data_IF_687949391687
#
_entry.id   IF_687949391687
#
_cell.length_a   1.000
_cell.length_b   1.000
_cell.length_c   1.000
_cell.angle_alpha   90.00
_cell.angle_beta   90.00
_cell.angle_gamma   90.00
#
_symmetry.space_group_name_H-M   'P 1'
#
loop_
_entity.id
_entity.type
_entity.pdbx_description
1 polymer ?
#
# COMPACT_ATOMS: atom_id res chain seq x y z
N UNK A 1 13.24 -36.99 -17.35
CA UNK A 1 12.80 -35.97 -17.04
C UNK A 1 11.99 -34.98 -17.14
N UNK A 2 10.60 -34.87 -17.19
CA UNK A 2 9.71 -33.79 -17.29
C UNK A 2 9.44 -32.28 -16.85
N UNK A 3 9.22 -31.73 -17.45
CA UNK A 3 8.86 -29.83 -17.79
C UNK A 3 7.48 -29.87 -17.21
N UNK A 4 7.13 -28.92 -16.27
CA UNK A 4 5.77 -28.95 -15.55
C UNK A 4 6.08 -27.09 -16.19
N UNK A 5 4.73 -26.73 -16.77
CA UNK A 5 4.83 -25.15 -16.95
C UNK A 5 3.61 -24.31 -16.04
N UNK A 6 4.07 -23.73 -15.08
CA UNK A 6 3.63 -22.93 -14.17
C UNK A 6 2.81 -21.72 -14.80
N UNK A 7 1.74 -21.13 -14.49
CA UNK A 7 1.17 -19.72 -15.33
C UNK A 7 1.31 -18.57 -13.98
N UNK A 8 1.11 -17.63 -14.45
CA UNK A 8 1.17 -16.65 -13.69
C UNK A 8 -0.20 -16.34 -13.04
N UNK A 9 0.60 -16.31 -11.72
CA UNK A 9 -0.56 -15.98 -10.48
C UNK A 9 -0.74 -17.67 -9.75
N UNK A 10 -0.26 -18.90 -9.86
CA UNK A 10 -0.40 -19.86 -9.41
C UNK A 10 0.34 -19.37 -7.93
N UNK A 11 -0.37 -20.71 -7.14
CA UNK A 11 0.23 -20.88 -5.94
C UNK A 11 1.14 -22.35 -5.94
N UNK A 12 2.41 -21.86 -4.94
CA UNK A 12 3.29 -22.67 -4.88
C UNK A 12 2.86 -24.07 -3.90
N UNK A 13 2.11 -24.14 -3.78
CA UNK A 13 1.13 -25.32 -3.00
C UNK A 13 0.41 -26.36 -4.18
N UNK A 14 0.02 -25.39 -4.81
CA UNK A 14 -0.80 -26.13 -6.62
C UNK A 14 0.43 -26.74 -7.16
N UNK A 15 1.05 -25.75 -7.53
CA UNK A 15 2.61 -26.64 -7.94
C UNK A 15 3.51 -27.79 -7.57
N UNK A 16 3.52 -27.62 -6.51
CA UNK A 16 4.33 -28.26 -5.84
C UNK A 16 3.27 -30.28 -5.89
N UNK A 17 2.27 -29.76 -5.48
CA UNK A 17 1.09 -31.02 -5.58
C UNK A 17 1.15 -31.39 -6.89
N UNK A 18 1.05 -30.58 -7.88
CA UNK A 18 0.38 -31.38 -9.27
C UNK A 18 2.60 -31.87 -9.65
N UNK A 19 2.61 -31.14 -9.56
CA UNK A 19 4.46 -31.93 -9.28
C UNK A 19 4.71 -32.98 -8.98
N UNK A 20 4.60 -33.91 -7.61
CA UNK A 20 4.54 -34.41 -7.01
C UNK A 20 3.73 -35.49 -7.54
N UNK A 21 2.14 -35.26 -8.03
CA UNK A 21 1.94 -36.33 -8.49
C UNK A 21 2.37 -36.92 -10.18
N UNK A 22 2.69 -36.40 -10.75
CA UNK A 22 3.09 -36.21 -12.19
C UNK A 22 4.40 -37.09 -12.18
N UNK A 23 5.02 -36.85 -11.04
CA UNK A 23 6.40 -37.38 -10.73
C UNK A 23 5.91 -38.87 -10.03
N UNK A 24 4.97 -39.16 -9.32
CA UNK A 24 4.80 -40.36 -9.01
C UNK A 24 3.81 -41.29 -10.18
N UNK A 25 2.85 -40.35 -10.81
CA UNK A 25 2.62 -40.90 -12.50
C UNK A 25 3.37 -41.55 -13.08
N UNK A 26 4.46 -40.44 -13.35
CA UNK A 26 5.76 -41.07 -14.43
C UNK A 26 6.82 -41.89 -13.83
N UNK A 27 6.69 -42.31 -12.81
CA UNK A 27 8.08 -43.00 -12.15
C UNK A 27 9.50 -41.90 -12.61
N UNK A 28 9.63 -40.48 -12.94
CA UNK A 28 10.55 -39.78 -13.03
C UNK A 28 9.92 -38.19 -12.73
N UNK A 29 10.98 -37.42 -12.69
CA UNK A 29 11.41 -36.06 -12.08
C UNK A 29 10.53 -35.32 -13.07
N UNK A 30 9.80 -34.35 -12.24
CA UNK A 30 9.45 -33.59 -12.77
C UNK A 30 10.14 -32.16 -12.47
N UNK A 31 10.02 -31.09 -13.62
CA UNK A 31 10.88 -29.76 -12.58
C UNK A 31 10.41 -28.58 -13.07
N UNK A 32 10.73 -27.51 -13.32
CA UNK A 32 10.08 -26.58 -13.28
C UNK A 32 10.36 -24.76 -13.06
N UNK A 33 10.42 -23.95 -13.22
CA UNK A 33 11.02 -22.87 -12.82
C UNK A 33 9.88 -21.97 -12.41
N UNK A 34 9.85 -21.38 -11.02
CA UNK A 34 8.67 -20.81 -10.34
C UNK A 34 9.25 -19.33 -10.09
N UNK A 35 8.28 -18.44 -9.59
CA UNK A 35 8.20 -17.52 -9.40
C UNK A 35 9.29 -16.08 -10.32
N UNK A 36 9.05 -14.76 -9.97
CA UNK A 36 10.05 -13.52 -10.93
C UNK A 36 11.54 -13.94 -10.26
N UNK A 37 11.50 -14.54 -8.92
CA UNK A 37 13.09 -15.37 -8.70
C UNK A 37 13.79 -16.24 -9.66
N UNK A 38 13.05 -17.09 -10.62
CA UNK A 38 13.25 -17.45 -11.09
C UNK A 38 13.88 -19.09 -10.55
N UNK A 39 13.24 -19.77 -9.31
CA UNK A 39 13.92 -20.59 -8.48
C UNK A 39 13.70 -21.97 -9.60
N UNK A 40 14.57 -23.03 -9.96
CA UNK A 40 14.45 -24.04 -10.02
C UNK A 40 13.76 -25.05 -9.09
N UNK A 41 12.76 -25.54 -9.53
CA UNK A 41 12.19 -26.77 -8.63
C UNK A 41 12.13 -27.94 -8.88
N UNK A 42 12.33 -29.43 -8.30
CA UNK A 42 12.22 -30.76 -8.62
C UNK A 42 11.23 -31.09 -7.88
N UNK A 43 10.57 -31.90 -8.66
CA UNK A 43 9.54 -33.15 -7.93
C UNK A 43 10.37 -34.23 -8.07
N UNK A 44 10.16 -35.44 -7.58
CA UNK A 44 10.73 -36.50 -7.78
C UNK A 44 9.63 -37.39 -6.93
N UNK A 45 9.67 -38.96 -7.61
CA UNK A 45 8.30 -39.95 -7.04
C UNK A 45 9.01 -39.71 -5.66
N UNK A 46 7.32 -40.04 -4.40
CA UNK A 46 7.34 -39.49 -3.35
C UNK A 46 6.15 -40.52 -3.05
N UNK A 47 6.59 -41.53 -2.20
CA UNK A 47 5.35 -43.23 -1.56
C UNK A 47 4.27 -41.82 -0.83
N UNK A 48 4.35 -40.57 -0.26
CA UNK A 48 3.67 -39.96 0.48
C UNK A 48 3.36 -38.71 -0.38
N UNK A 49 2.37 -38.14 -0.81
CA UNK A 49 2.76 -37.16 -1.64
C UNK A 49 2.63 -35.80 -0.68
N UNK A 50 1.89 -35.82 0.60
CA UNK A 50 1.88 -34.82 1.51
C UNK A 50 3.58 -34.14 1.67
N UNK A 51 4.08 -34.87 2.39
CA UNK A 51 6.05 -35.10 2.54
C UNK A 51 6.73 -34.63 1.27
N UNK A 52 6.30 -35.09 0.06
CA UNK A 52 7.03 -34.77 -1.36
C UNK A 52 6.56 -33.05 -1.44
N UNK A 53 5.09 -32.62 -1.18
CA UNK A 53 5.03 -31.32 -1.09
C UNK A 53 5.59 -30.31 -0.26
N UNK A 54 5.45 -30.81 1.27
CA UNK A 54 6.33 -30.35 2.33
C UNK A 54 7.80 -30.14 1.67
N UNK A 55 8.19 -30.98 0.98
CA UNK A 55 10.13 -30.87 0.89
C UNK A 55 10.38 -29.86 -0.32
N UNK A 56 9.00 -29.40 -1.29
CA UNK A 56 9.36 -28.87 -2.30
C UNK A 56 9.17 -27.50 -1.96
N UNK A 57 7.93 -26.82 -1.25
CA UNK A 57 7.68 -25.83 -0.06
C UNK A 57 8.79 -25.47 0.33
N UNK A 58 9.24 -26.14 1.48
CA UNK A 58 10.24 -25.67 2.30
C UNK A 58 11.94 -25.32 1.62
N UNK A 59 11.87 -26.02 0.36
CA UNK A 59 12.70 -25.50 -0.27
C UNK A 59 12.75 -24.40 -1.28
N UNK A 60 11.84 -24.40 -1.90
CA UNK A 60 11.21 -22.97 -2.56
C UNK A 60 11.07 -21.72 -1.41
N UNK A 61 10.56 -21.59 -0.40
CA UNK A 61 10.89 -21.04 0.68
C UNK A 61 12.45 -20.43 1.07
N UNK A 62 13.15 -21.68 1.64
CA UNK A 62 14.36 -21.33 2.13
C UNK A 62 14.99 -20.51 0.99
N UNK A 63 14.88 -21.03 -0.28
CA UNK A 63 15.40 -20.25 -1.55
C UNK A 63 15.27 -18.66 -1.73
N UNK A 64 13.45 -18.58 -1.70
CA UNK A 64 13.96 -17.27 -1.26
C UNK A 64 14.12 -16.46 -0.38
N UNK A 65 14.22 -16.93 0.88
CA UNK A 65 14.90 -16.62 1.96
C UNK A 65 16.51 -15.93 1.77
N UNK A 66 17.18 -17.09 1.14
CA UNK A 66 18.73 -16.96 0.85
C UNK A 66 19.07 -15.80 -0.52
N UNK A 67 17.97 -15.61 -1.83
CA UNK A 67 18.42 -14.41 -2.25
C UNK A 67 17.46 -13.17 -1.79
N UNK A 68 16.79 -13.21 -0.82
CA UNK A 68 16.13 -11.98 -0.19
C UNK A 68 17.52 -11.24 0.71
N UNK A 69 17.93 -12.28 1.56
CA UNK A 69 19.35 -12.30 2.01
C UNK A 69 20.46 -12.01 1.57
N UNK A 70 20.87 -12.52 0.27
CA UNK A 70 21.53 -11.97 -0.57
C UNK A 70 21.52 -10.72 -1.26
N UNK A 71 20.33 -10.11 -1.12
CA UNK A 71 19.43 -8.48 -2.22
C UNK A 71 19.73 -8.02 -0.77
N UNK A 72 19.42 -8.13 0.21
CA UNK A 72 19.33 -6.79 1.28
C UNK A 72 20.71 -6.96 1.24
N UNK A 73 22.08 -7.73 1.28
CA UNK A 73 23.58 -7.66 2.06
C UNK A 73 24.10 -7.46 0.67
N UNK A 74 23.50 -6.90 -0.52
CA UNK A 74 24.20 -6.66 -1.96
C UNK A 74 24.68 -5.03 -1.62
N UNK A 75 25.44 -4.55 -2.69
CA UNK A 75 25.39 -3.28 -2.42
C UNK A 75 24.36 -1.92 -3.19
N UNK A 76 23.45 -3.10 -4.08
CA UNK A 76 22.23 -2.54 -4.64
C UNK A 76 21.22 -2.70 -3.79
N UNK A 77 21.06 -3.71 -2.33
CA UNK A 77 20.24 -3.50 -1.49
C UNK A 77 20.29 -2.49 -0.58
N UNK A 78 21.53 -2.50 -0.15
CA UNK A 78 22.26 -1.53 0.93
C UNK A 78 22.06 -0.30 0.54
N UNK A 79 22.18 0.22 -0.73
CA UNK A 79 21.85 1.26 -0.96
C UNK A 79 20.49 1.89 -1.61
N UNK A 80 19.58 0.81 -1.43
CA UNK A 80 18.03 0.78 -1.54
C UNK A 80 17.55 1.38 0.09
N UNK A 81 18.04 0.35 0.66
CA UNK A 81 17.65 0.88 1.96
C UNK A 81 17.73 1.90 2.75
N UNK A 82 19.51 2.62 2.34
CA UNK A 82 19.45 3.97 2.54
C UNK A 82 18.75 4.78 2.10
N UNK A 83 18.46 4.77 0.84
CA UNK A 83 17.44 5.65 -0.06
C UNK A 83 16.02 5.33 0.18
N UNK A 84 15.41 4.66 0.76
CA UNK A 84 14.19 4.20 1.86
C UNK A 84 14.07 4.78 3.06
N UNK A 85 15.19 4.35 3.66
CA UNK A 85 15.63 5.03 4.96
C UNK A 85 15.28 6.70 5.13
N UNK A 86 16.29 7.62 4.00
CA UNK A 86 16.21 8.82 4.02
C UNK A 86 14.53 9.41 3.58
N UNK A 87 14.40 8.89 2.50
CA UNK A 87 13.10 9.28 2.06
C UNK A 87 11.25 8.67 3.74
N UNK A 88 11.85 8.05 4.14
CA UNK A 88 10.97 7.75 5.42
C UNK A 88 10.85 8.79 6.37
N UNK A 89 12.42 8.90 6.34
CA UNK A 89 12.87 10.44 7.57
C UNK A 89 12.25 11.94 7.02
N UNK A 90 12.46 11.85 5.72
CA UNK A 90 12.05 13.40 5.22
C UNK A 90 10.68 13.23 5.29
N UNK A 91 10.09 11.87 4.46
CA UNK A 91 8.49 12.20 5.19
C UNK A 91 7.51 11.93 6.31
N UNK A 92 9.04 11.39 7.81
CA UNK A 92 8.25 12.03 8.82
C UNK A 92 8.45 13.34 9.46
N UNK A 93 9.43 14.02 8.96
CA UNK A 93 9.86 15.19 9.28
C UNK A 93 8.58 16.19 8.31
N UNK A 94 8.11 15.81 7.36
CA UNK A 94 6.63 16.28 6.80
C UNK A 94 5.64 16.53 7.53
N UNK A 95 5.56 15.29 8.07
CA UNK A 95 4.34 15.02 9.07
C UNK A 95 4.65 15.83 10.39
N UNK A 96 5.24 15.88 10.63
CA UNK A 96 5.81 16.97 12.10
C UNK A 96 6.04 18.27 11.67
N UNK A 97 6.54 18.60 10.66
CA UNK A 97 5.70 20.19 9.96
C UNK A 97 4.61 20.02 10.24
N UNK A 98 3.76 19.80 9.38
CA UNK A 98 2.31 19.66 9.12
C UNK A 98 1.79 19.87 10.45
N UNK A 99 2.01 18.69 11.44
CA UNK A 99 1.72 18.78 12.75
C UNK A 99 1.46 20.13 13.19
N UNK A 100 3.30 20.73 13.34
CA UNK A 100 3.09 22.29 13.56
C UNK A 100 2.20 23.15 12.81
N UNK A 101 2.04 23.24 11.77
CA UNK A 101 1.17 23.79 10.81
C UNK A 101 -0.20 23.69 11.28
N UNK A 102 -0.61 22.51 11.56
CA UNK A 102 -2.02 22.27 11.93
C UNK A 102 -2.43 23.06 13.39
N UNK A 103 -1.36 23.30 13.88
CA UNK A 103 -2.22 24.01 15.33
C UNK A 103 -2.18 25.33 15.15
N UNK A 104 -1.69 26.03 14.07
CA UNK A 104 -1.81 27.15 13.31
C UNK A 104 -2.95 27.48 12.11
N UNK A 105 -3.46 26.63 11.73
CA UNK A 105 -4.23 26.38 10.52
C UNK A 105 -5.25 27.59 11.16
N UNK A 106 -5.93 27.86 9.62
CA UNK A 106 -7.45 28.91 10.04
C UNK A 106 -8.03 27.78 9.57
N UNK A 107 -9.24 27.69 10.36
CA UNK A 107 -10.11 26.43 10.17
C UNK A 107 -11.58 26.77 9.69
N UNK A 108 -11.29 28.47 9.31
CA UNK A 108 -12.02 29.24 8.62
C UNK A 108 -12.11 29.38 7.28
N UNK A 109 -10.75 28.92 6.51
CA UNK A 109 -10.62 29.38 5.38
C UNK A 109 -10.24 27.81 4.72
N UNK A 110 -11.24 27.22 3.85
CA UNK A 110 -11.33 26.03 3.09
C UNK A 110 -10.25 24.94 2.50
N UNK A 111 -9.69 25.99 1.53
CA UNK A 111 -8.78 26.15 0.98
C UNK A 111 -7.55 26.05 1.84
N UNK A 112 -7.27 26.52 3.10
CA UNK A 112 -6.21 26.02 4.01
C UNK A 112 -6.22 24.85 4.56
N UNK A 113 -7.41 24.29 4.91
CA UNK A 113 -7.56 23.42 4.91
C UNK A 113 -7.59 22.35 4.09
N UNK A 114 -7.61 22.41 2.84
CA UNK A 114 -7.02 21.40 1.96
C UNK A 114 -6.03 21.30 1.94
N UNK A 115 -5.66 22.44 1.96
CA UNK A 115 -3.79 22.37 0.97
C UNK A 115 -3.06 21.82 2.11
N UNK A 116 -3.48 21.93 3.47
CA UNK A 116 -2.84 21.44 4.46
C UNK A 116 -3.07 19.54 4.52
N UNK A 117 -3.97 19.29 4.02
CA UNK A 117 -4.29 17.55 3.84
C UNK A 117 -3.58 17.30 2.70
N UNK A 118 -3.69 18.46 1.62
CA UNK A 118 -2.92 17.57 0.44
C UNK A 118 -1.19 17.94 0.60
N UNK A 119 -0.57 18.60 2.03
CA UNK A 119 0.63 17.90 2.76
C UNK A 119 0.95 16.85 3.44
N UNK A 120 -0.37 16.37 3.75
CA UNK A 120 -0.29 14.77 4.98
C UNK A 120 -0.62 13.86 3.54
N UNK A 121 -1.55 14.28 2.76
CA UNK A 121 -1.50 12.87 1.88
C UNK A 121 -0.58 12.68 1.18
N UNK A 122 0.50 13.89 0.85
CA UNK A 122 1.90 13.17 0.17
C UNK A 122 2.70 12.69 1.12
N UNK A 123 2.87 12.55 2.02
CA UNK A 123 3.53 11.82 3.16
C UNK A 123 2.74 10.15 3.28
N UNK A 124 2.02 9.32 2.26
CA UNK A 124 1.56 8.95 2.39
C UNK A 124 2.20 7.40 2.46
N UNK A 125 3.33 6.68 3.28
CA UNK A 125 4.52 5.74 2.72
C UNK A 125 4.26 4.59 3.92
N UNK A 126 4.87 2.89 3.52
CA UNK A 126 4.96 2.88 4.71
C UNK A 126 5.48 3.15 5.36
N UNK A 127 5.88 2.72 6.75
CA UNK A 127 6.28 2.98 7.64
C UNK A 127 6.06 4.27 8.44
N UNK A 128 5.38 5.47 7.87
CA UNK A 128 5.47 7.01 8.34
C UNK A 128 4.40 6.93 8.96
N UNK A 129 4.69 7.23 10.36
CA UNK A 129 3.48 7.72 11.38
C UNK A 129 2.61 8.52 11.25
N UNK A 130 0.94 8.68 11.37
CA UNK A 130 0.86 9.64 11.01
C UNK A 130 -0.50 9.55 12.60
N UNK A 131 -0.02 10.66 13.20
CA UNK A 131 -0.85 10.55 14.51
C UNK A 131 -2.22 11.14 14.40
N UNK A 132 -3.15 9.75 13.76
CA UNK A 132 -4.41 10.01 13.11
C UNK A 132 -5.31 10.76 14.34
N UNK A 133 -5.10 9.73 15.62
CA UNK A 133 -6.27 10.40 16.83
C UNK A 133 -6.22 11.96 16.99
N UNK A 134 -5.23 12.44 17.10
CA UNK A 134 -4.91 14.07 17.68
C UNK A 134 -5.39 14.52 16.34
N UNK A 135 -5.08 14.55 14.99
CA UNK A 135 -5.91 14.99 13.95
C UNK A 135 -7.38 15.23 13.71
N UNK A 136 -8.13 13.92 14.17
CA UNK A 136 -9.11 13.85 14.26
C UNK A 136 -9.42 14.54 14.90
N UNK A 137 -9.12 14.71 16.47
CA UNK A 137 -9.66 15.22 17.72
C UNK A 137 -9.80 16.94 17.22
N UNK A 138 -8.45 17.46 16.71
CA UNK A 138 -8.49 18.70 16.08
C UNK A 138 -9.62 19.25 15.05
N UNK A 139 -9.51 18.63 14.41
CA UNK A 139 -10.58 18.62 13.21
C UNK A 139 -12.42 19.09 13.84
N UNK A 140 -12.46 17.88 14.84
CA UNK A 140 -13.64 17.94 15.34
C UNK A 140 -13.98 18.75 15.84
N UNK A 141 -13.21 19.60 16.79
CA UNK A 141 -12.99 20.63 17.79
C UNK A 141 -13.52 22.10 16.97
N UNK A 142 -13.73 21.94 15.48
CA UNK A 142 -13.41 22.88 14.70
C UNK A 142 -14.59 22.88 14.14
N UNK A 143 -15.72 21.98 14.41
CA UNK A 143 -16.83 21.51 13.72
C UNK A 143 -16.50 20.50 12.35
N UNK A 144 -15.25 19.92 11.76
CA UNK A 144 -15.52 18.99 10.42
C UNK A 144 -15.30 17.50 11.54
N UNK A 145 -15.79 16.69 11.08
CA UNK A 145 -16.48 15.41 10.67
C UNK A 145 -16.20 14.86 9.55
N UNK A 146 -15.80 13.34 9.87
CA UNK A 146 -15.69 12.48 8.99
C UNK A 146 -17.25 11.95 8.40
N UNK A 147 -17.51 11.39 7.16
CA UNK A 147 -18.21 10.67 6.70
C UNK A 147 -20.11 12.28 6.19
N UNK A 148 -19.81 13.21 6.94
CA UNK A 148 -20.50 14.17 6.80
C UNK A 148 -20.74 15.02 5.32
N UNK A 149 -21.68 15.28 5.02
CA UNK A 149 -21.80 15.94 3.52
C UNK A 149 -21.76 15.16 2.45
N UNK A 150 -21.83 13.46 3.36
CA UNK A 150 -22.27 12.31 1.87
C UNK A 150 -24.02 11.46 1.69
N UNK A 151 -24.15 11.66 0.25
CA UNK A 151 -26.19 11.35 0.26
C UNK A 151 -26.58 12.25 -0.57
N UNK A 152 -27.43 12.08 -1.32
CA UNK A 152 -27.94 12.49 -2.20
C UNK A 152 -29.21 14.23 -1.55
N UNK A 153 -29.35 13.89 -0.46
CA UNK A 153 -29.87 15.08 0.05
C UNK A 153 -28.67 16.00 0.75
N UNK A 154 -27.42 15.98 0.78
CA UNK A 154 -26.27 16.74 1.57
C UNK A 154 -25.67 17.03 0.40
N UNK A 155 -25.69 16.22 -1.05
CA UNK A 155 -24.40 16.57 -2.10
C UNK A 155 -25.12 17.64 -3.14
N UNK A 156 -24.49 18.66 -2.13
CA UNK A 156 -24.49 19.93 -3.19
C UNK A 156 -23.47 20.75 -3.79
N UNK A 157 -22.99 20.13 -4.71
CA UNK A 157 -21.39 20.12 -5.58
C UNK A 157 -21.38 21.56 -5.70
N UNK A 158 -22.27 22.17 -6.21
CA UNK A 158 -22.67 23.45 -6.90
C UNK A 158 -22.23 24.76 -5.60
N UNK A 159 -22.40 24.43 -4.50
CA UNK A 159 -22.15 25.36 -2.71
C UNK A 159 -20.37 25.09 -3.15
N UNK A 160 -19.42 26.04 -3.12
CA UNK A 160 -18.46 25.91 -2.79
C UNK A 160 -17.84 25.45 -1.26
N UNK A 161 -18.28 25.58 -0.44
CA UNK A 161 -18.12 25.37 1.02
C UNK A 161 -18.55 23.88 1.28
N UNK A 162 -19.87 23.47 1.16
CA UNK A 162 -20.35 21.93 0.81
C UNK A 162 -19.25 21.18 0.08
N UNK A 163 -18.85 21.43 -1.25
CA UNK A 163 -17.85 20.62 -1.72
C UNK A 163 -16.65 20.61 -1.23
N UNK A 164 -16.13 21.88 -0.91
CA UNK A 164 -14.68 21.62 -0.04
C UNK A 164 -14.78 20.64 1.41
N UNK A 165 -16.49 20.96 2.10
CA UNK A 165 -16.53 20.39 3.60
C UNK A 165 -16.57 18.64 3.30
N UNK A 166 -17.16 18.19 1.83
CA UNK A 166 -17.36 17.33 1.48
C UNK A 166 -15.78 16.35 1.39
N UNK A 167 -15.14 17.13 0.61
CA UNK A 167 -13.34 16.74 0.03
C UNK A 167 -12.63 16.69 1.54
N UNK A 168 -13.13 17.03 2.35
CA UNK A 168 -12.48 17.36 3.77
C UNK A 168 -12.82 16.40 4.56
N UNK A 169 -13.80 16.15 4.49
CA UNK A 169 -14.91 14.75 5.19
C UNK A 169 -14.19 13.72 4.91
N UNK A 170 -14.02 13.28 3.26
CA UNK A 170 -13.79 12.27 2.51
C UNK A 170 -12.15 12.04 3.30
N UNK A 171 -10.71 12.76 3.42
CA UNK A 171 -9.79 12.50 3.85
C UNK A 171 -10.17 12.14 5.27
N UNK A 172 -11.00 13.06 6.13
CA UNK A 172 -10.49 12.26 7.83
C UNK A 172 -11.18 11.53 7.65
N UNK A 173 -12.12 10.84 7.02
CA UNK A 173 -12.81 9.28 6.88
C UNK A 173 -11.49 8.01 6.27
N UNK A 174 -10.88 8.38 5.80
CA UNK A 174 -9.28 8.09 5.65
C UNK A 174 -8.68 7.67 6.47
N UNK A 175 -8.50 9.36 7.17
CA UNK A 175 -7.14 8.98 8.43
C UNK A 175 -7.72 7.77 9.43
N UNK A 176 -9.32 7.79 9.55
CA UNK A 176 -9.82 7.49 10.89
C UNK A 176 -9.54 5.66 10.71
N UNK A 177 -9.96 5.26 9.44
CA UNK A 177 -10.01 3.98 8.41
C UNK A 177 -8.34 3.20 8.32
N UNK A 178 -7.41 4.05 7.67
CA UNK A 178 -6.45 3.34 7.42
C UNK A 178 -5.30 4.30 7.52
N UNK A 179 -5.47 5.28 8.26
CA UNK A 179 -4.25 6.08 9.27
C UNK A 179 -3.65 7.05 7.91
N UNK A 180 -3.54 7.04 6.39
CA UNK A 180 -3.31 7.95 5.75
C UNK A 180 -4.37 8.71 4.75
N UNK A 181 -4.31 8.98 3.77
CA UNK A 181 -5.24 9.60 2.83
C UNK A 181 -5.02 9.29 1.55
N UNK A 182 -5.43 8.53 1.02
CA UNK A 182 -5.82 7.97 -0.57
C UNK A 182 -5.22 8.63 -1.78
N UNK A 183 -4.40 8.37 -2.72
CA UNK A 183 -3.63 9.20 -3.26
C UNK A 183 -4.77 9.41 -4.87
N UNK A 184 -6.34 9.27 -4.28
CA UNK A 184 -6.94 9.83 -5.50
C UNK A 184 -7.62 10.99 -4.77
N UNK A 185 -7.10 11.84 -3.37
CA UNK A 185 -7.63 13.09 -2.96
C UNK A 185 -7.22 13.96 -3.86
N UNK A 186 -6.18 14.25 -4.20
CA UNK A 186 -5.37 15.17 -5.03
C UNK A 186 -6.34 15.61 -6.59
N UNK A 187 -6.75 14.56 -6.94
CA UNK A 187 -8.40 14.81 -8.07
C UNK A 187 -9.45 15.20 -7.38
N UNK A 188 -9.72 14.92 -6.61
CA UNK A 188 -11.12 15.71 -5.55
C UNK A 188 -10.74 16.78 -5.67
N UNK A 189 -9.84 17.73 -5.17
CA UNK A 189 -9.31 18.22 -4.72
C UNK A 189 -9.26 19.31 -6.08
N UNK A 190 -8.16 18.84 -6.74
CA UNK A 190 -7.99 19.78 -8.34
C UNK A 190 -9.85 20.10 -8.87
N UNK A 191 -10.57 19.23 -9.03
CA UNK A 191 -11.72 19.20 -9.35
C UNK A 191 -12.75 20.52 -8.77
N UNK A 192 -12.45 20.49 -7.40
CA UNK A 192 -13.24 21.81 -6.70
C UNK A 192 -12.55 23.17 -6.85
N UNK A 193 -10.80 23.18 -7.03
CA UNK A 193 -10.64 24.26 -7.06
C UNK A 193 -10.83 24.94 -8.89
N UNK A 194 -10.96 23.84 -9.79
CA UNK A 194 -11.08 24.54 -10.76
C UNK A 194 -12.77 24.81 -11.15
N UNK A 195 -13.30 24.52 -10.64
CA UNK A 195 -14.97 24.61 -10.69
C UNK A 195 -14.89 26.11 -9.80
N UNK A 196 -14.79 26.53 -8.98
CA UNK A 196 -14.89 27.77 -8.20
C UNK A 196 -13.32 28.60 -8.24
N UNK A 197 -12.99 28.36 -9.68
CA UNK A 197 -11.55 29.42 -10.25
C UNK A 197 -10.73 29.61 -8.82
N UNK A 198 -10.36 28.53 -7.99
CA UNK A 198 -9.16 28.86 -7.03
C UNK A 198 -7.73 28.02 -7.91
N UNK A 199 -7.47 28.87 -8.75
CA UNK A 199 -5.69 28.61 -9.41
C UNK A 199 -4.80 28.65 -8.11
N UNK A 200 -3.95 27.52 -8.64
CA UNK A 200 -3.08 27.10 -8.05
C UNK A 200 -2.15 28.31 -8.78
N UNK A 201 -1.50 28.94 -8.17
CA UNK A 201 -0.39 29.77 -8.07
C UNK A 201 0.91 29.01 -7.86
#
# INVERSE_FOLDING_TARGET
>A
MQTYISYAGQKIDDVAKEMVEMANLTGDRVRTTFSLYYIEIIAKPHKNVATGVSIIIDFYNSELARQEEGHRNSPEGRQAAIIAEKLRNHLQNQVAQAMVDLAKLDFSDLNAIIGWLEKIEKTAHMDVVLPSKEILKKFEFHGFEFNVNYGEKSHNIKNVDNFARQIISFALGQIRDHGSIHQSFPRFVERWREKFEYTTT
#
